data_IF_731406394423
#
_entry.id   IF_731406394423
#
_cell.length_a   1.000
_cell.length_b   1.000
_cell.length_c   1.000
_cell.angle_alpha   90.00
_cell.angle_beta   90.00
_cell.angle_gamma   90.00
#
_symmetry.space_group_name_H-M   'P 1'
#
loop_
_entity.id
_entity.type
_entity.pdbx_description
1 polymer ?
#
# COMPACT_ATOMS: atom_id res chain seq x y z
N UNK A 1 71.93 40.76 -76.41
CA UNK A 1 70.72 40.86 -75.95
C UNK A 1 70.01 39.88 -76.27
N UNK A 2 70.52 38.47 -75.98
CA UNK A 2 69.05 37.58 -76.77
C UNK A 2 69.12 36.24 -75.87
N UNK A 3 67.99 36.04 -75.23
CA UNK A 3 67.72 35.21 -74.12
C UNK A 3 68.15 33.63 -74.57
N UNK A 4 68.70 32.87 -73.42
CA UNK A 4 68.50 31.95 -73.96
C UNK A 4 67.46 31.25 -72.91
N UNK A 5 66.03 30.80 -72.97
CA UNK A 5 64.79 30.30 -71.70
C UNK A 5 65.66 28.69 -71.35
N UNK A 6 65.61 29.17 -70.05
CA UNK A 6 65.80 27.79 -69.06
C UNK A 6 64.63 27.23 -69.15
N UNK A 7 64.10 26.04 -69.79
CA UNK A 7 63.61 24.92 -69.19
C UNK A 7 63.50 24.59 -68.30
N UNK A 8 63.56 25.13 -66.54
CA UNK A 8 63.10 24.31 -65.33
C UNK A 8 61.99 23.55 -65.69
N UNK A 9 62.65 22.18 -65.42
CA UNK A 9 61.72 20.95 -65.39
C UNK A 9 61.29 21.53 -63.71
N UNK A 10 59.81 21.60 -63.83
CA UNK A 10 58.75 22.06 -62.55
C UNK A 10 58.65 20.30 -61.89
N UNK A 11 59.70 19.75 -61.01
CA UNK A 11 59.67 18.83 -60.34
C UNK A 11 58.60 19.16 -58.96
N UNK A 12 57.04 18.57 -59.77
CA UNK A 12 55.72 18.51 -58.57
C UNK A 12 55.90 17.75 -57.82
N UNK A 13 56.99 17.43 -56.84
CA UNK A 13 56.89 16.69 -55.48
C UNK A 13 55.96 16.59 -55.07
N UNK A 14 54.42 15.57 -55.46
CA UNK A 14 53.47 15.70 -54.80
C UNK A 14 53.74 14.91 -53.30
N UNK A 15 53.22 15.37 -52.27
CA UNK A 15 53.43 14.69 -50.67
C UNK A 15 53.07 13.45 -50.96
N UNK A 16 54.15 12.43 -50.33
CA UNK A 16 54.04 10.99 -50.39
C UNK A 16 52.24 10.58 -49.48
N UNK A 17 51.84 9.91 -50.13
CA UNK A 17 50.05 9.15 -49.30
C UNK A 17 50.55 8.85 -48.04
N UNK A 18 49.75 9.59 -47.13
CA UNK A 18 49.65 9.06 -45.92
C UNK A 18 48.81 8.44 -45.42
N UNK A 19 48.13 7.29 -45.20
CA UNK A 19 46.75 6.45 -45.18
C UNK A 19 45.86 7.12 -43.52
N UNK A 20 44.88 7.21 -43.29
CA UNK A 20 44.05 7.54 -42.09
C UNK A 20 44.23 6.41 -41.22
N UNK A 21 44.10 6.54 -39.89
CA UNK A 21 44.25 5.00 -38.73
C UNK A 21 43.14 5.99 -38.00
N UNK A 22 42.56 5.36 -37.48
CA UNK A 22 41.91 5.47 -36.05
C UNK A 22 42.57 5.20 -35.12
N UNK A 23 42.75 6.75 -33.91
CA UNK A 23 43.64 6.42 -32.81
C UNK A 23 43.14 5.95 -32.10
N UNK A 24 41.25 6.34 -31.38
CA UNK A 24 40.33 6.09 -30.40
C UNK A 24 38.94 6.01 -30.85
N UNK A 25 38.46 4.94 -29.97
CA UNK A 25 36.92 5.02 -30.57
C UNK A 25 36.38 4.78 -28.82
N UNK A 26 35.86 5.54 -28.78
CA UNK A 26 35.19 5.84 -27.56
C UNK A 26 33.08 5.93 -27.90
N UNK A 27 32.71 5.55 -26.48
CA UNK A 27 31.05 5.71 -26.55
C UNK A 27 31.03 4.62 -24.95
N UNK A 28 29.31 4.65 -24.71
CA UNK A 28 28.76 4.04 -23.92
C UNK A 28 28.97 2.30 -23.74
N UNK A 29 29.35 1.74 -23.00
CA UNK A 29 29.24 0.09 -22.83
C UNK A 29 27.49 -0.09 -23.00
N UNK A 30 27.17 0.70 -21.96
CA UNK A 30 25.75 0.18 -22.16
C UNK A 30 24.43 1.02 -21.99
N UNK A 31 23.30 1.15 -22.75
CA UNK A 31 22.49 2.43 -22.87
C UNK A 31 21.20 1.36 -22.08
N UNK A 32 19.91 2.41 -21.81
CA UNK A 32 18.68 1.87 -22.40
C UNK A 32 17.81 2.11 -23.46
N UNK A 33 17.39 1.51 -23.62
CA UNK A 33 16.29 1.51 -25.27
C UNK A 33 15.56 2.52 -24.99
N UNK A 34 16.07 4.09 -26.15
CA UNK A 34 15.84 5.26 -26.13
C UNK A 34 17.06 6.40 -25.73
N UNK A 35 18.00 5.70 -25.17
CA UNK A 35 18.49 6.43 -23.85
C UNK A 35 19.78 6.67 -25.41
N UNK A 36 19.74 8.17 -25.46
CA UNK A 36 21.26 8.56 -26.59
C UNK A 36 22.64 8.40 -25.67
N UNK A 37 23.43 7.92 -26.05
CA UNK A 37 24.75 7.77 -26.29
C UNK A 37 25.56 8.90 -27.24
N UNK A 38 26.70 9.12 -26.69
CA UNK A 38 27.66 10.11 -27.51
C UNK A 38 28.91 9.43 -28.00
N UNK A 39 29.20 9.06 -29.20
CA UNK A 39 30.60 8.15 -29.53
C UNK A 39 31.18 8.85 -30.51
N UNK A 40 32.42 8.86 -30.03
CA UNK A 40 33.47 9.68 -30.22
C UNK A 40 34.53 8.82 -30.68
N UNK A 41 35.28 9.77 -32.12
CA UNK A 41 36.76 8.72 -32.90
C UNK A 41 37.33 9.64 -32.60
N UNK A 42 38.98 9.51 -32.89
CA UNK A 42 40.18 10.33 -33.40
C UNK A 42 40.92 9.68 -34.24
N UNK A 43 40.90 9.99 -35.59
CA UNK A 43 42.47 10.12 -35.98
C UNK A 43 43.61 10.81 -36.35
N UNK A 44 43.85 10.02 -36.80
CA UNK A 44 45.80 10.65 -37.43
C UNK A 44 45.50 12.00 -38.02
N UNK A 45 44.63 13.28 -37.96
CA UNK A 45 44.31 14.01 -38.82
C UNK A 45 44.88 14.98 -39.78
N UNK A 46 46.28 15.30 -38.94
CA UNK A 46 46.72 16.52 -38.92
C UNK A 46 48.10 15.82 -40.06
N UNK A 47 48.08 14.42 -40.23
CA UNK A 47 49.57 13.36 -40.99
C UNK A 47 48.72 13.01 -42.28
N UNK A 48 47.44 12.23 -42.01
CA UNK A 48 46.85 11.97 -42.74
C UNK A 48 46.12 12.84 -44.57
N UNK A 49 46.93 11.77 -45.99
CA UNK A 49 45.99 12.83 -46.74
C UNK A 49 45.06 13.45 -46.83
N UNK A 50 44.63 13.98 -46.73
CA UNK A 50 43.06 14.98 -47.46
C UNK A 50 42.59 14.34 -48.75
N UNK A 51 40.92 14.47 -48.87
CA UNK A 51 40.42 14.50 -47.56
C UNK A 51 39.85 13.51 -47.24
N UNK A 52 39.63 13.53 -45.93
CA UNK A 52 38.80 12.30 -44.65
C UNK A 52 37.86 12.11 -44.96
N UNK A 53 36.85 11.32 -45.06
CA UNK A 53 35.65 10.95 -44.73
C UNK A 53 34.93 10.05 -43.27
N UNK A 54 34.10 9.84 -42.42
CA UNK A 54 33.87 9.23 -41.41
C UNK A 54 32.52 8.69 -41.71
N UNK A 55 32.54 7.42 -41.47
CA UNK A 55 31.36 6.81 -41.76
C UNK A 55 30.75 5.55 -40.13
N UNK A 56 30.41 6.29 -39.36
CA UNK A 56 29.09 5.04 -38.46
C UNK A 56 28.60 4.50 -38.45
N UNK A 57 28.33 2.79 -38.75
CA UNK A 57 27.38 1.58 -38.57
C UNK A 57 27.17 1.38 -36.91
N UNK A 58 26.28 1.53 -36.43
CA UNK A 58 25.71 1.31 -34.82
C UNK A 58 25.50 -0.56 -35.39
N UNK A 59 25.55 -0.89 -36.17
CA UNK A 59 24.98 -2.84 -36.07
C UNK A 59 23.28 -2.58 -35.80
N UNK A 60 22.67 -1.66 -35.78
CA UNK A 60 21.39 -2.01 -35.63
C UNK A 60 20.10 -1.40 -37.21
N UNK A 61 21.45 -1.26 -38.46
CA UNK A 61 20.85 -0.60 -39.80
C UNK A 61 20.71 0.91 -39.81
N UNK A 62 21.43 1.75 -38.96
CA UNK A 62 21.56 2.95 -38.95
C UNK A 62 22.44 3.46 -38.93
N UNK A 63 23.34 4.77 -39.09
CA UNK A 63 24.24 5.16 -39.46
C UNK A 63 24.89 6.80 -39.14
N UNK A 64 25.77 7.14 -39.37
CA UNK A 64 26.43 8.45 -38.96
C UNK A 64 27.56 8.72 -39.52
N UNK A 65 27.85 10.04 -39.33
CA UNK A 65 28.66 10.82 -40.21
C UNK A 65 29.64 11.78 -38.58
N UNK A 66 31.09 11.87 -39.68
CA UNK A 66 31.66 13.03 -38.39
C UNK A 66 32.53 12.12 -36.92
N UNK A 67 33.27 12.81 -36.80
CA UNK A 67 33.60 12.27 -35.62
C UNK A 67 33.42 12.18 -34.01
N UNK A 68 32.27 12.54 -34.02
CA UNK A 68 31.32 12.89 -32.58
C UNK A 68 29.71 12.87 -33.31
N UNK A 69 29.04 11.59 -32.78
CA UNK A 69 27.41 11.31 -33.29
C UNK A 69 26.55 11.05 -31.94
N UNK A 70 25.87 11.40 -31.93
CA UNK A 70 24.38 10.94 -30.94
C UNK A 70 23.74 9.55 -31.66
N UNK A 71 23.61 8.78 -30.55
CA UNK A 71 22.50 7.68 -31.17
C UNK A 71 21.91 7.14 -30.11
N UNK A 72 20.84 6.76 -30.15
CA UNK A 72 19.89 5.52 -29.48
C UNK A 72 19.17 4.66 -30.17
N UNK A 73 19.03 3.00 -29.58
CA UNK A 73 18.89 1.89 -29.97
C UNK A 73 17.08 1.93 -29.59
N UNK A 74 16.14 1.49 -30.37
CA UNK A 74 14.87 1.57 -29.86
C UNK A 74 14.41 0.07 -29.49
N UNK A 75 15.34 -0.91 -29.61
CA UNK A 75 15.31 -2.60 -29.30
C UNK A 75 16.37 -2.59 -27.86
N UNK A 76 15.96 -3.41 -27.00
CA UNK A 76 17.30 -4.39 -26.92
C UNK A 76 18.12 -5.20 -27.05
N UNK A 77 19.19 -5.52 -27.02
CA UNK A 77 20.46 -6.00 -27.84
C UNK A 77 21.79 -5.81 -27.61
N UNK A 78 22.93 -6.55 -27.76
CA UNK A 78 24.30 -6.70 -28.15
C UNK A 78 24.36 -5.22 -29.60
N UNK A 79 25.22 -4.64 -29.83
CA UNK A 79 24.96 -3.92 -31.15
C UNK A 79 26.81 -4.05 -31.30
N UNK A 80 27.58 -4.28 -32.29
CA UNK A 80 28.62 -3.73 -32.73
C UNK A 80 28.36 -2.44 -32.89
N UNK A 81 29.39 -1.45 -32.82
CA UNK A 81 29.43 -0.36 -33.57
C UNK A 81 30.63 0.24 -34.33
N UNK A 82 30.86 0.46 -35.35
CA UNK A 82 31.73 0.62 -36.41
C UNK A 82 32.28 1.84 -36.52
N UNK A 83 33.14 2.22 -36.35
CA UNK A 83 33.94 3.46 -37.03
C UNK A 83 34.86 3.03 -38.21
N UNK A 84 34.76 4.09 -39.66
CA UNK A 84 35.42 3.90 -40.30
C UNK A 84 35.67 4.89 -41.03
N UNK A 85 37.09 5.24 -41.28
CA UNK A 85 37.83 7.00 -41.54
C UNK A 85 38.33 6.29 -43.08
N UNK A 86 37.89 6.73 -43.94
CA UNK A 86 38.51 6.50 -45.29
C UNK A 86 39.37 7.81 -45.67
N UNK A 87 40.77 8.27 -46.65
CA UNK A 87 41.04 8.81 -46.80
C UNK A 87 41.50 8.74 -48.45
N UNK A 88 41.55 10.15 -49.21
CA UNK A 88 42.85 9.77 -50.54
C UNK A 88 41.75 9.25 -51.49
N UNK A 89 40.23 9.54 -51.41
CA UNK A 89 39.67 8.82 -52.36
C UNK A 89 39.56 7.21 -52.55
N UNK A 90 39.45 6.77 -50.57
CA UNK A 90 39.28 5.37 -50.73
C UNK A 90 40.72 4.86 -51.04
N UNK A 91 41.68 5.58 -51.16
CA UNK A 91 42.72 5.16 -50.95
C UNK A 91 43.68 4.57 -49.69
N UNK A 92 43.46 5.12 -48.37
CA UNK A 92 43.20 4.29 -47.31
C UNK A 92 42.09 4.37 -46.28
N UNK A 93 42.16 3.14 -45.90
CA UNK A 93 41.14 2.65 -44.69
C UNK A 93 40.94 2.55 -43.98
N UNK A 94 41.01 3.01 -42.37
CA UNK A 94 41.12 1.76 -41.12
C UNK A 94 39.61 2.05 -39.81
N UNK A 95 39.32 1.18 -39.47
CA UNK A 95 38.34 1.05 -38.73
C UNK A 95 38.60 0.19 -37.79
N UNK A 96 37.37 1.19 -36.65
CA UNK A 96 37.54 0.24 -35.15
C UNK A 96 36.25 0.17 -34.81
N UNK A 97 36.04 -0.98 -33.61
CA UNK A 97 34.57 -1.48 -33.36
C UNK A 97 34.59 -1.70 -31.56
N UNK A 98 33.27 -0.63 -31.24
CA UNK A 98 33.44 -1.04 -30.30
C UNK A 98 31.59 -2.01 -29.96
N UNK A 99 31.37 -2.77 -28.59
CA UNK A 99 30.08 -3.10 -28.21
C UNK A 99 29.02 -2.27 -26.92
N UNK A 100 28.13 -2.35 -27.75
CA UNK A 100 27.39 -1.49 -26.63
C UNK A 100 26.62 -3.21 -26.38
N UNK A 101 25.95 -2.46 -25.26
CA UNK A 101 24.55 -3.47 -24.79
C UNK A 101 23.66 -2.49 -24.35
N UNK A 102 22.56 -2.76 -24.75
CA UNK A 102 21.07 -2.04 -24.87
C UNK A 102 19.71 -3.01 -23.87
N UNK A 103 19.57 -2.55 -22.63
CA UNK A 103 18.87 -3.06 -21.91
C UNK A 103 17.26 -2.49 -22.10
N UNK A 104 16.39 -3.05 -21.96
CA UNK A 104 14.63 -2.36 -21.86
C UNK A 104 14.72 -2.43 -20.22
N UNK A 105 14.43 -1.26 -19.74
CA UNK A 105 13.92 -0.89 -18.73
C UNK A 105 12.91 -1.52 -17.75
N UNK A 106 13.20 -2.12 -16.61
CA UNK A 106 12.52 -3.09 -15.89
C UNK A 106 11.18 -2.30 -15.09
N UNK A 107 9.81 -2.35 -15.70
CA UNK A 107 8.64 -1.33 -14.54
C UNK A 107 8.74 -1.73 -13.45
N UNK A 108 8.48 -0.88 -12.49
CA UNK A 108 8.00 -1.32 -11.33
C UNK A 108 6.66 -2.72 -10.88
N UNK A 109 7.26 -3.60 -10.51
CA UNK A 109 6.33 -4.17 -9.98
C UNK A 109 5.54 -4.81 -8.62
N UNK A 110 4.90 -5.03 -8.09
CA UNK A 110 4.65 -5.59 -6.82
C UNK A 110 4.20 -7.31 -6.91
N UNK A 111 5.49 -7.79 -6.12
CA UNK A 111 5.20 -9.61 -6.20
C UNK A 111 4.75 -10.04 -4.97
N UNK A 112 4.94 -9.56 -3.73
CA UNK A 112 3.37 -9.73 -2.57
C UNK A 112 2.94 -8.09 -2.09
N UNK A 113 1.76 -8.18 -1.05
CA UNK A 113 1.48 -7.72 -0.82
C UNK A 113 0.45 -8.30 0.65
N UNK A 114 0.68 -7.65 1.95
CA UNK A 114 0.51 -7.78 2.81
C UNK A 114 0.23 -7.75 4.07
N UNK A 115 -0.88 -7.84 4.98
CA UNK A 115 -1.38 -6.90 6.06
C UNK A 115 -1.32 -7.59 7.45
N UNK A 116 -0.34 -7.48 8.09
CA UNK A 116 -0.33 -7.92 9.41
C UNK A 116 -0.99 -7.34 10.80
N UNK A 117 -1.84 -7.47 11.41
CA UNK A 117 -2.67 -8.96 11.58
C UNK A 117 -3.56 -8.26 9.78
N UNK A 118 -4.41 -9.19 9.19
CA UNK A 118 -5.58 -8.55 8.21
C UNK A 118 -7.33 -8.63 9.05
N UNK A 119 -6.97 -9.22 10.45
CA UNK A 119 -8.13 -8.64 11.38
C UNK A 119 -7.62 -7.94 12.46
N UNK A 120 -8.13 -6.86 12.81
CA UNK A 120 -7.13 -6.08 14.12
C UNK A 120 -8.94 -5.36 14.18
N UNK A 121 -8.49 -4.90 15.57
CA UNK A 121 -9.43 -3.91 16.16
C UNK A 121 -8.79 -2.21 16.01
N UNK A 122 -10.38 -1.20 16.31
CA UNK A 122 -9.77 0.14 16.10
C UNK A 122 -8.71 1.08 17.02
N UNK A 123 -7.99 -0.29 17.26
CA UNK A 123 -6.77 0.09 18.22
C UNK A 123 -5.66 -0.36 18.01
N UNK A 124 -6.08 -1.21 17.31
CA UNK A 124 -4.61 -2.44 16.91
C UNK A 124 -3.92 -1.27 15.36
N UNK A 125 -2.26 -0.96 15.63
CA UNK A 125 -2.19 -0.60 14.32
C UNK A 125 -2.32 -2.48 13.80
N UNK A 126 -1.87 -2.17 12.08
CA UNK A 126 -1.86 -3.00 10.88
C UNK A 126 -0.76 -2.48 9.98
N UNK A 127 0.49 -3.18 10.26
CA UNK A 127 1.50 -3.22 9.35
C UNK A 127 1.10 -3.51 7.84
N UNK A 128 1.98 -3.12 7.19
CA UNK A 128 1.86 -3.28 5.36
C UNK A 128 3.52 -3.70 4.90
N UNK A 129 3.25 -4.88 4.08
CA UNK A 129 4.30 -5.49 3.59
C UNK A 129 4.28 -5.74 2.14
N UNK A 130 5.00 -4.95 1.20
CA UNK A 130 5.17 -5.35 0.09
C UNK A 130 6.79 -6.19 -0.13
N UNK A 131 6.92 -6.89 -1.06
CA UNK A 131 7.66 -7.13 -2.04
C UNK A 131 8.21 -6.32 -3.48
N UNK A 132 8.73 -5.51 -3.84
CA UNK A 132 8.68 -4.68 -5.23
C UNK A 132 9.90 -5.14 -5.47
N UNK A 133 9.88 -5.32 -7.12
CA UNK A 133 10.62 -4.96 -8.40
C UNK A 133 10.74 -4.55 -9.13
N UNK A 134 12.11 -3.91 -9.81
CA UNK A 134 11.68 -2.97 -10.80
C UNK A 134 12.98 -2.04 -10.82
N UNK A 135 13.54 -1.08 -11.84
CA UNK A 135 14.34 -0.31 -11.88
C UNK A 135 14.25 0.73 -10.69
N UNK A 136 15.24 1.04 -10.30
CA UNK A 136 15.20 2.23 -9.27
C UNK A 136 15.30 3.95 -9.95
N UNK A 137 14.66 5.08 -9.27
CA UNK A 137 13.86 5.06 -7.79
C UNK A 137 12.57 4.62 -8.06
N UNK A 138 11.93 3.76 -7.30
CA UNK A 138 10.59 3.34 -7.22
C UNK A 138 10.01 4.16 -6.27
N UNK A 139 8.81 5.09 -6.45
CA UNK A 139 8.23 5.22 -5.41
C UNK A 139 6.85 4.77 -5.00
N UNK A 140 6.24 4.54 -3.64
CA UNK A 140 5.20 3.92 -3.08
C UNK A 140 4.00 5.03 -2.75
N UNK A 141 2.69 4.55 -3.36
CA UNK A 141 1.55 5.45 -3.17
C UNK A 141 0.39 4.21 -2.55
N UNK A 142 -0.18 4.50 -0.84
CA UNK A 142 -0.48 3.81 -0.31
C UNK A 142 -2.03 4.59 -0.40
N UNK A 143 -3.37 4.24 -0.55
CA UNK A 143 -4.39 4.26 0.19
C UNK A 143 -4.78 3.21 0.91
N UNK A 144 -5.24 3.59 1.95
CA UNK A 144 -5.66 2.83 3.35
C UNK A 144 -7.39 2.47 3.03
N UNK A 145 -8.13 3.60 2.19
CA UNK A 145 -9.36 3.47 1.67
C UNK A 145 -10.43 4.30 3.13
N UNK A 146 -9.72 4.62 4.08
CA UNK A 146 -10.56 5.51 5.01
C UNK A 146 -10.04 7.16 4.82
N UNK A 147 -9.50 7.36 3.58
CA UNK A 147 -9.66 8.56 3.29
C UNK A 147 -7.76 9.32 3.80
N UNK A 148 -7.25 7.87 4.45
CA UNK A 148 -5.38 8.42 4.71
C UNK A 148 -4.73 7.59 4.03
N UNK A 149 -3.70 8.18 3.47
CA UNK A 149 -2.47 7.96 3.00
C UNK A 149 -1.25 8.05 3.32
N UNK A 150 -0.34 7.20 2.89
CA UNK A 150 1.14 7.01 2.79
C UNK A 150 1.85 6.79 1.99
N UNK A 151 2.96 7.40 1.47
CA UNK A 151 4.46 7.31 1.14
C UNK A 151 5.95 6.31 1.33
N UNK A 152 5.17 6.02 2.44
CA UNK A 152 6.20 5.13 2.94
C UNK A 152 6.56 3.63 2.32
N UNK A 153 7.74 3.04 2.19
CA UNK A 153 7.62 1.54 1.62
C UNK A 153 7.21 0.27 2.64
N UNK A 154 6.75 0.96 4.13
CA UNK A 154 6.46 -0.17 4.82
C UNK A 154 5.58 0.27 5.93
N UNK A 155 4.20 1.04 5.47
CA UNK A 155 3.81 1.50 6.99
C UNK A 155 3.09 1.08 7.46
N UNK A 156 2.62 1.33 8.67
CA UNK A 156 2.02 1.49 10.01
C UNK A 156 0.59 1.83 10.14
N UNK A 157 -0.87 1.18 10.00
CA UNK A 157 -2.10 2.55 9.56
C UNK A 157 -2.64 1.79 10.85
N UNK A 158 -3.80 2.60 11.65
CA UNK A 158 -4.92 2.28 12.37
C UNK A 158 -6.13 2.99 12.24
N UNK A 159 -6.75 2.27 12.18
CA UNK A 159 -8.23 2.19 11.28
C UNK A 159 -9.09 2.90 12.59
N UNK A 160 -9.46 3.90 12.80
CA UNK A 160 -10.48 4.69 13.64
C UNK A 160 -11.81 4.14 13.82
N UNK A 161 -12.02 3.47 12.71
CA UNK A 161 -13.95 2.71 12.56
C UNK A 161 -13.91 1.03 12.14
N UNK A 162 -14.85 0.83 13.02
CA UNK A 162 -15.17 -0.44 12.46
C UNK A 162 -15.53 -0.50 10.87
N UNK A 163 -14.91 -1.85 10.39
CA UNK A 163 -15.22 -1.57 8.33
C UNK A 163 -14.60 -2.62 8.12
N UNK A 164 -14.78 -3.14 6.64
CA UNK A 164 -13.91 -3.80 5.74
C UNK A 164 -13.24 -2.73 4.78
N UNK A 165 -12.14 -2.61 5.18
CA UNK A 165 -11.16 -1.41 4.51
C UNK A 165 -9.94 -2.36 3.14
N UNK A 166 -10.50 -1.84 1.94
CA UNK A 166 -9.28 -2.33 0.62
C UNK A 166 -8.19 -1.05 0.63
N UNK A 167 -7.26 -1.66 1.16
CA UNK A 167 -5.94 -0.97 1.40
C UNK A 167 -5.46 -1.72 0.14
N UNK A 168 -5.20 0.05 -1.03
CA UNK A 168 -4.35 -0.18 -2.07
C UNK A 168 -3.21 0.23 -2.22
N UNK A 169 -1.93 -0.27 -2.66
CA UNK A 169 -0.44 0.46 -2.99
C UNK A 169 -0.76 0.54 -4.75
N UNK A 170 0.11 1.42 -4.53
CA UNK A 170 1.05 1.68 -6.29
C UNK A 170 1.98 2.05 -6.10
N UNK A 171 2.80 1.07 -6.99
CA UNK A 171 4.32 1.87 -7.02
C UNK A 171 4.73 1.95 -8.64
N UNK A 172 5.65 2.42 -8.75
CA UNK A 172 5.78 3.66 -9.82
C UNK A 172 7.67 3.90 -10.24
N UNK A 173 7.46 3.53 -10.91
CA UNK A 173 9.22 4.22 -11.52
C UNK A 173 8.90 4.83 -13.44
N UNK A 174 9.97 5.16 -13.70
CA UNK A 174 10.24 5.67 -15.28
C UNK A 174 10.21 4.77 -16.12
N UNK A 175 9.01 3.48 -16.01
CA UNK A 175 9.68 2.57 -16.64
C UNK A 175 7.95 1.66 -16.73
N UNK A 176 7.73 2.03 -15.83
CA UNK A 176 6.19 1.96 -15.38
C UNK A 176 5.85 1.96 -13.72
N UNK A 177 4.40 1.15 -13.55
CA UNK A 177 3.58 1.06 -12.50
C UNK A 177 2.86 0.16 -12.16
N UNK A 178 2.14 -0.29 -10.99
CA UNK A 178 1.93 -1.47 -10.26
C UNK A 178 1.12 -1.22 -9.62
N UNK A 179 -0.74 -1.58 -9.39
CA UNK A 179 -0.89 -1.47 -8.79
C UNK A 179 -1.92 -3.25 -7.93
N UNK A 180 -1.77 -2.74 -6.34
CA UNK A 180 -2.56 -3.92 -6.01
C UNK A 180 -3.68 -3.65 -5.07
N UNK A 181 -4.07 -4.61 -4.36
CA UNK A 181 -5.38 -4.24 -3.25
C UNK A 181 -5.03 -5.52 -2.37
N UNK A 182 -5.21 -5.44 -0.98
CA UNK A 182 -5.51 -6.37 0.00
C UNK A 182 -6.54 -5.55 1.46
N UNK A 183 -7.19 -6.62 1.37
CA UNK A 183 -8.47 -6.42 2.62
C UNK A 183 -8.05 -6.43 3.97
N UNK A 184 -8.68 -5.35 4.76
CA UNK A 184 -8.38 -5.64 6.12
C UNK A 184 -10.12 -5.76 6.72
N UNK A 185 -9.84 -6.13 7.51
CA UNK A 185 -11.09 -6.48 8.88
C UNK A 185 -10.82 -5.61 9.92
N UNK A 186 -11.63 -4.69 10.26
CA UNK A 186 -11.31 -3.89 11.75
C UNK A 186 -12.76 -3.97 12.85
N UNK A 187 -12.71 -4.78 13.71
CA UNK A 187 -13.94 -4.71 14.46
C UNK A 187 -13.56 -3.66 15.48
N UNK A 188 -14.72 -2.94 16.24
CA UNK A 188 -14.84 -2.30 17.60
C UNK A 188 -13.77 -2.95 18.79
N UNK A 189 -13.10 -2.08 19.13
CA UNK A 189 -12.17 -2.05 20.17
C UNK A 189 -13.32 -2.90 21.55
N UNK A 190 -12.50 -3.78 21.57
CA UNK A 190 -13.28 -4.42 22.85
C UNK A 190 -12.37 -4.64 24.52
N UNK A 191 -12.60 -3.83 25.75
CA UNK A 191 -11.84 -3.92 26.89
C UNK A 191 -11.35 -5.48 27.15
N UNK A 192 -10.32 -5.95 27.60
CA UNK A 192 -10.53 -7.44 27.96
C UNK A 192 -11.17 -7.76 29.15
N UNK A 193 -11.68 -6.81 29.86
CA UNK A 193 -12.57 -7.65 30.75
C UNK A 193 -14.07 -8.04 30.23
N UNK A 194 -14.64 -7.25 29.07
CA UNK A 194 -15.51 -8.22 28.49
C UNK A 194 -15.21 -9.57 28.40
N UNK A 195 -14.45 -10.10 27.87
CA UNK A 195 -14.18 -11.63 27.82
C UNK A 195 -14.61 -12.40 29.14
N UNK A 196 -14.68 -11.63 30.21
CA UNK A 196 -14.51 -12.36 31.56
C UNK A 196 -15.99 -11.52 32.15
N UNK A 197 -17.06 -11.13 31.58
CA UNK A 197 -17.99 -10.55 32.45
C UNK A 197 -19.27 -11.78 32.14
N UNK A 198 -19.52 -11.66 33.66
CA UNK A 198 -20.28 -13.20 34.10
C UNK A 198 -21.61 -12.12 34.75
N UNK A 199 -21.47 -11.43 35.56
CA UNK A 199 -22.69 -10.58 36.22
C UNK A 199 -22.73 -9.10 35.56
N UNK A 200 -23.88 -8.23 35.74
CA UNK A 200 -24.01 -6.56 35.61
C UNK A 200 -25.17 -6.67 36.91
N UNK A 201 -25.20 -5.10 37.50
CA UNK A 201 -25.77 -4.75 38.28
C UNK A 201 -27.16 -5.72 37.91
N UNK A 202 -28.08 -5.72 39.46
CA UNK A 202 -29.12 -6.38 39.72
C UNK A 202 -29.76 -5.14 39.90
N UNK A 203 -31.13 -4.82 39.24
CA UNK A 203 -32.15 -3.82 39.92
C UNK A 203 -33.24 -4.10 40.86
N UNK A 204 -33.77 -3.21 42.10
CA UNK A 204 -34.86 -3.79 42.62
C UNK A 204 -35.90 -2.70 42.51
N UNK A 205 -37.29 -3.16 42.61
CA UNK A 205 -38.27 -2.38 42.35
C UNK A 205 -39.11 -2.17 43.27
N UNK A 206 -40.37 -1.30 43.92
CA UNK A 206 -40.81 -1.25 44.55
C UNK A 206 -41.70 -2.16 44.86
N UNK A 207 -43.08 -2.18 45.58
CA UNK A 207 -43.54 -3.82 46.24
C UNK A 207 -44.87 -3.62 45.20
N UNK A 208 -45.36 -3.99 43.87
CA UNK A 208 -46.61 -4.56 43.03
C UNK A 208 -45.90 -3.14 42.00
N UNK A 209 -44.97 -3.14 42.03
CA UNK A 209 -44.84 -1.43 41.16
C UNK A 209 -43.12 -2.37 39.83
N UNK A 210 -43.55 -1.82 38.33
CA UNK A 210 -42.27 -2.02 37.71
C UNK A 210 -42.01 -0.69 36.96
N UNK A 211 -42.10 0.59 37.97
CA UNK A 211 -41.17 1.54 37.63
C UNK A 211 -40.11 1.77 38.27
N UNK A 212 -39.23 2.43 37.57
CA UNK A 212 -37.88 2.21 37.83
C UNK A 212 -37.70 3.20 39.10
N UNK A 213 -36.93 3.33 39.78
CA UNK A 213 -36.54 3.91 40.92
C UNK A 213 -35.40 4.91 40.48
N UNK A 214 -34.74 5.61 41.40
CA UNK A 214 -33.27 6.54 41.05
C UNK A 214 -32.49 5.97 40.70
N UNK A 215 -32.70 5.30 41.72
CA UNK A 215 -31.57 4.02 42.13
C UNK A 215 -30.94 3.23 41.22
N UNK A 216 -32.31 2.47 40.55
CA UNK A 216 -32.07 1.79 39.81
C UNK A 216 -31.71 2.20 38.49
N UNK A 217 -31.96 3.30 38.32
CA UNK A 217 -31.91 3.79 37.18
C UNK A 217 -30.56 4.54 36.89
N UNK A 218 -29.67 4.56 37.94
CA UNK A 218 -28.52 4.65 38.36
C UNK A 218 -27.28 3.33 38.20
N UNK A 219 -27.92 2.51 38.97
CA UNK A 219 -27.30 1.26 38.55
C UNK A 219 -27.39 0.49 37.18
N UNK A 220 -28.40 0.83 36.52
CA UNK A 220 -28.91 0.83 34.91
C UNK A 220 -27.76 1.41 34.14
N UNK A 221 -27.80 2.25 34.56
CA UNK A 221 -26.42 3.28 33.57
C UNK A 221 -25.05 2.68 33.94
N UNK A 222 -24.69 2.48 34.77
CA UNK A 222 -23.42 1.31 34.90
C UNK A 222 -23.14 -0.14 34.29
N UNK A 223 -24.29 -0.60 33.72
CA UNK A 223 -24.75 -1.62 32.74
C UNK A 223 -24.76 -1.26 31.42
N UNK A 224 -24.64 0.04 31.17
CA UNK A 224 -25.21 0.73 29.86
C UNK A 224 -23.56 1.22 29.09
N UNK A 225 -23.26 1.43 30.13
CA UNK A 225 -21.62 1.68 29.99
C UNK A 225 -20.92 0.30 29.96
N UNK A 226 -21.30 -0.61 30.44
CA UNK A 226 -20.69 -1.95 30.27
C UNK A 226 -20.88 -2.40 28.66
N UNK A 227 -22.74 -2.40 28.15
CA UNK A 227 -22.56 -2.93 27.14
C UNK A 227 -22.58 -2.27 26.00
N UNK A 228 -22.28 -0.60 26.21
CA UNK A 228 -21.65 0.23 25.05
C UNK A 228 -20.43 -0.59 24.72
N UNK A 229 -18.96 -0.67 25.66
CA UNK A 229 -18.15 -1.18 25.61
C UNK A 229 -17.91 -2.66 25.05
N UNK A 230 -19.17 -3.49 25.50
CA UNK A 230 -18.77 -4.64 25.42
C UNK A 230 -19.65 -5.11 23.98
N UNK A 231 -19.49 -4.67 22.94
CA UNK A 231 -20.56 -4.79 21.78
C UNK A 231 -20.46 -6.22 21.74
N UNK A 232 -20.17 -7.21 21.79
CA UNK A 232 -20.29 -8.79 21.57
C UNK A 232 -21.23 -9.84 22.88
N UNK A 233 -21.25 -8.63 23.42
CA UNK A 233 -22.17 -9.29 24.96
C UNK A 233 -23.65 -8.96 24.62
N UNK A 234 -24.41 -9.79 24.38
CA UNK A 234 -26.21 -9.73 24.68
C UNK A 234 -26.42 -9.71 25.76
N UNK A 235 -27.72 -9.05 26.44
CA UNK A 235 -28.08 -9.16 28.01
C UNK A 235 -29.34 -10.15 27.85
N UNK A 236 -29.66 -11.00 28.62
CA UNK A 236 -31.23 -11.51 29.23
C UNK A 236 -31.16 -10.87 30.37
N UNK A 237 -32.89 -10.23 30.28
CA UNK A 237 -33.40 -9.35 31.28
C UNK A 237 -34.13 -10.51 32.25
N UNK A 238 -34.07 -10.97 33.32
CA UNK A 238 -34.68 -11.81 33.76
C UNK A 238 -35.31 -11.44 35.25
N UNK A 239 -36.37 -10.95 34.99
CA UNK A 239 -37.37 -10.17 36.02
C UNK A 239 -38.44 -11.12 37.00
N UNK A 240 -38.24 -10.46 38.11
CA UNK A 240 -38.52 -12.07 39.55
C UNK A 240 -39.97 -10.99 39.96
N UNK A 241 -40.91 -11.40 41.04
CA UNK A 241 -42.30 -10.94 41.80
C UNK A 241 -41.43 -11.77 43.17
N UNK A 242 -41.74 -10.62 43.76
CA UNK A 242 -41.96 -11.45 45.53
C UNK A 242 -42.84 -12.18 45.60
N UNK A 243 -42.72 -13.27 47.26
CA UNK A 243 -44.28 -13.80 47.46
C UNK A 243 -45.20 -12.59 47.88
N UNK A 244 -46.13 -12.78 47.05
CA UNK A 244 -47.22 -12.03 48.38
C UNK A 244 -47.89 -10.70 47.10
N UNK A 245 -46.82 -10.33 46.21
CA UNK A 245 -47.20 -9.68 45.21
C UNK A 245 -48.20 -10.33 44.21
N UNK A 246 -49.34 -9.68 43.46
CA UNK A 246 -50.34 -9.45 43.19
C UNK A 246 -49.66 -9.82 41.60
N UNK A 247 -50.66 -10.71 40.31
CA UNK A 247 -49.60 -11.33 39.18
C UNK A 247 -48.87 -11.31 38.73
N UNK A 248 -48.26 -12.01 39.65
CA UNK A 248 -46.78 -11.92 39.59
C UNK A 248 -45.97 -12.64 38.59
N UNK A 249 -46.35 -13.19 37.66
CA UNK A 249 -46.01 -13.58 36.38
C UNK A 249 -45.98 -12.06 35.06
N UNK A 250 -47.02 -11.46 35.40
CA UNK A 250 -47.03 -10.32 34.47
C UNK A 250 -46.27 -8.77 34.95
N UNK A 251 -46.31 -8.98 36.50
CA UNK A 251 -45.39 -8.21 36.98
C UNK A 251 -44.06 -8.31 36.68
N UNK A 252 -43.53 -9.71 37.05
CA UNK A 252 -41.89 -10.02 36.36
C UNK A 252 -41.55 -9.41 35.38
N UNK A 253 -42.78 -9.93 34.03
CA UNK A 253 -42.78 -9.69 32.90
C UNK A 253 -42.37 -7.91 32.70
N UNK A 254 -43.23 -7.02 33.20
CA UNK A 254 -43.49 -6.03 33.00
C UNK A 254 -42.27 -5.16 33.67
N UNK A 255 -42.01 -5.81 34.99
CA UNK A 255 -40.26 -5.20 35.61
C UNK A 255 -38.94 -5.97 34.40
N UNK A 256 -39.20 -6.90 33.90
CA UNK A 256 -37.81 -6.90 32.92
C UNK A 256 -38.04 -6.30 31.61
N UNK A 257 -39.26 -5.66 31.34
CA UNK A 257 -39.84 -5.03 29.88
C UNK A 257 -39.17 -3.58 29.71
N UNK A 258 -39.60 -3.05 31.62
CA UNK A 258 -39.19 -1.69 32.19
C UNK A 258 -37.61 -1.68 32.08
N UNK A 259 -37.22 -2.18 32.11
CA UNK A 259 -35.24 -2.98 32.16
C UNK A 259 -34.63 -2.30 30.56
N UNK A 260 -35.71 -3.07 30.06
CA UNK A 260 -35.03 -3.55 28.09
C UNK A 260 -35.48 -1.96 27.88
N UNK A 261 -36.80 -1.64 27.98
CA UNK A 261 -37.12 -0.37 27.68
C UNK A 261 -36.18 1.04 28.12
N UNK A 262 -35.70 0.99 29.42
CA UNK A 262 -34.51 2.00 29.76
C UNK A 262 -33.19 2.17 28.88
N UNK A 263 -32.60 0.30 28.97
CA UNK A 263 -31.59 0.14 27.54
C UNK A 263 -31.57 0.71 26.66
N UNK A 264 -32.75 0.17 25.65
CA UNK A 264 -33.37 0.91 24.53
C UNK A 264 -32.92 2.15 24.59
N UNK A 265 -33.65 3.03 25.40
CA UNK A 265 -33.51 4.80 25.41
C UNK A 265 -32.36 4.96 25.50
N UNK A 266 -31.73 4.42 25.88
CA UNK A 266 -30.32 4.87 26.11
C UNK A 266 -29.60 4.19 25.02
N UNK A 267 -29.55 3.81 24.02
CA UNK A 267 -28.85 3.54 22.71
C UNK A 267 -28.11 2.06 22.89
N UNK A 268 -28.55 1.11 23.21
CA UNK A 268 -28.70 -0.30 23.79
C UNK A 268 -29.95 -1.00 22.52
N UNK A 269 -28.79 -1.26 21.42
CA UNK A 269 -30.19 -2.22 20.32
C UNK A 269 -30.88 -3.05 20.88
N UNK A 270 -32.13 -3.04 20.79
CA UNK A 270 -33.08 -4.34 21.06
C UNK A 270 -32.68 -5.59 20.47
N UNK A 271 -31.92 -5.60 19.50
CA UNK A 271 -31.44 -7.05 19.17
C UNK A 271 -30.61 -7.88 19.82
N UNK A 272 -30.16 -6.90 20.79
CA UNK A 272 -28.97 -7.61 21.89
C UNK A 272 -29.90 -7.60 23.08
N UNK A 273 -31.14 -7.43 23.60
CA UNK A 273 -31.45 -7.79 24.47
C UNK A 273 -32.64 -8.96 24.46
N UNK A 274 -32.75 -9.57 25.66
CA UNK A 274 -34.08 -10.28 25.54
C UNK A 274 -34.47 -10.57 26.91
N UNK A 275 -36.02 -9.63 27.05
CA UNK A 275 -36.46 -10.05 28.38
C UNK A 275 -37.59 -10.83 29.02
N UNK A 276 -37.41 -11.38 30.03
CA UNK A 276 -37.60 -12.73 29.74
C UNK A 276 -38.66 -12.34 31.67
N UNK A 277 -39.79 -12.64 32.01
CA UNK A 277 -40.58 -12.62 33.41
C UNK A 277 -40.35 -14.05 33.71
N UNK A 278 -39.26 -14.04 35.08
CA UNK A 278 -39.55 -15.54 36.01
C UNK A 278 -40.75 -15.71 36.60
N UNK A 279 -41.44 -14.90 37.08
CA UNK A 279 -42.68 -15.15 37.82
C UNK A 279 -42.44 -14.95 38.96
N UNK A 280 -42.62 -15.92 39.82
CA UNK A 280 -42.57 -15.30 41.90
C UNK A 280 -41.53 -16.33 42.19
N UNK A 281 -40.52 -15.63 42.85
CA UNK A 281 -39.17 -16.65 43.68
C UNK A 281 -39.46 -17.99 44.03
N UNK A 282 -39.67 -18.85 44.25
CA UNK A 282 -39.93 -20.30 44.55
C UNK A 282 -39.06 -20.43 45.82
N UNK A 283 -39.23 -20.89 46.90
CA UNK A 283 -38.77 -21.29 48.27
C UNK A 283 -38.55 -19.81 49.23
N UNK A 284 -38.86 -18.75 48.43
CA UNK A 284 -39.19 -17.85 49.52
C UNK A 284 -40.94 -17.67 49.77
N UNK A 285 -40.98 -16.99 50.88
CA UNK A 285 -42.59 -16.93 51.92
C UNK A 285 -42.28 -15.50 52.35
N UNK A 286 -43.19 -14.80 52.51
CA UNK A 286 -43.79 -13.19 52.64
C UNK A 286 -43.05 -12.85 54.23
N UNK A 287 -43.04 -13.61 54.51
CA UNK A 287 -42.25 -13.09 55.73
C UNK A 287 -40.93 -13.35 56.29
N UNK A 288 -39.70 -13.96 55.31
CA UNK A 288 -39.06 -13.93 55.52
C UNK A 288 -37.83 -12.22 55.06
N UNK A 289 -36.68 -12.21 55.37
CA UNK A 289 -35.80 -11.04 55.46
C UNK A 289 -35.34 -11.49 54.27
N UNK A 290 -35.31 -10.66 53.51
CA UNK A 290 -35.16 -10.64 51.46
C UNK A 290 -36.06 -10.56 50.82
N UNK A 291 -37.54 -10.50 50.99
CA UNK A 291 -38.46 -10.35 50.41
C UNK A 291 -38.53 -9.07 49.47
N UNK A 292 -37.77 -8.07 50.26
CA UNK A 292 -37.52 -7.28 48.95
C UNK A 292 -36.50 -7.33 47.69
N UNK A 293 -35.75 -8.57 48.13
CA UNK A 293 -35.06 -8.25 46.66
C UNK A 293 -34.98 -9.82 46.06
N UNK A 294 -36.30 -10.28 46.17
CA UNK A 294 -37.12 -10.82 44.67
C UNK A 294 -38.01 -10.51 43.87
N UNK A 295 -37.97 -8.42 44.49
CA UNK A 295 -38.37 -7.52 43.45
C UNK A 295 -37.45 -6.79 42.67
N UNK A 296 -37.04 -8.06 42.01
CA UNK A 296 -35.84 -7.35 41.26
C UNK A 296 -35.78 -7.64 39.68
N UNK A 297 -34.47 -7.43 38.92
CA UNK A 297 -34.02 -7.30 37.36
C UNK A 297 -33.08 -7.73 37.70
N UNK A 298 -32.69 -9.64 36.78
CA UNK A 298 -31.27 -9.32 36.96
C UNK A 298 -30.53 -9.42 35.54
N UNK A 299 -29.82 -9.11 34.98
CA UNK A 299 -28.91 -8.47 33.53
C UNK A 299 -28.11 -9.70 33.68
N UNK A 300 -27.96 -10.04 32.70
CA UNK A 300 -27.87 -11.77 32.64
C UNK A 300 -26.59 -11.77 31.21
N UNK A 301 -25.19 -11.07 31.51
CA UNK A 301 -24.59 -11.18 30.18
C UNK A 301 -24.48 -12.64 29.11
N UNK A 302 -24.79 -12.41 28.02
CA UNK A 302 -24.41 -13.48 26.98
C UNK A 302 -23.78 -13.53 25.91
N UNK A 303 -22.69 -14.49 25.68
CA UNK A 303 -22.37 -14.55 24.61
C UNK A 303 -22.58 -15.69 23.11
#
# INVERSE_FOLDING_TARGET
MFNFFGLGLKIDFKAPFVPVQVLSLEGPQALETNQQGTFTATVNEAEATQPITYAWDFGDGTTGTGVAVTHSYARAGTYTVTFTATNGNGRGSDSRTLTVTVRAPVPAQIVTLTATPSRADTRTPVRFTANVQGDQPITYSWDFGDGNTSTEAAPTHTFSEPGTYTVRLTVTNEAGSDTRTVSVVVDPYEPPYCATLTEMNTVFFDRNSSTLTAEARQALQENVEVLRECVSINARLEGFAAPGERNAQQLSEDRARAVEQFYIDNGILASRLTAVGMGRVEGMTSKKSGASEARRVDTIPIR
#
